data_IF_726156465995
#
_entry.id   IF_726156465995
#
_cell.length_a   1.000
_cell.length_b   1.000
_cell.length_c   1.000
_cell.angle_alpha   90.00
_cell.angle_beta   90.00
_cell.angle_gamma   90.00
#
_symmetry.space_group_name_H-M   'P 1'
#
loop_
_entity.id
_entity.type
_entity.pdbx_description
1 polymer ?
#
# COMPACT_ATOMS: atom_id res chain seq x y z
N UNK A 1 -11.40 -3.32 1.51
CA UNK A 1 -11.32 -2.37 1.47
C UNK A 1 -10.38 -1.48 2.40
N UNK A 2 -9.26 -0.22 1.91
CA UNK A 2 -8.85 0.44 2.91
C UNK A 2 -9.25 1.87 2.92
N UNK A 3 -9.91 2.55 4.39
CA UNK A 3 -10.22 3.75 4.37
C UNK A 3 -10.12 4.27 5.22
N UNK A 4 -10.56 5.41 5.23
CA UNK A 4 -10.71 6.40 6.88
C UNK A 4 -12.14 6.49 7.27
N UNK A 5 -11.96 6.64 8.46
CA UNK A 5 -13.26 6.81 9.44
C UNK A 5 -14.92 7.06 8.63
N UNK A 6 -15.06 8.14 8.07
CA UNK A 6 -16.15 8.63 7.38
C UNK A 6 -16.41 7.68 6.30
N UNK A 7 -15.57 6.93 5.36
CA UNK A 7 -16.17 6.21 4.83
C UNK A 7 -16.77 4.74 5.30
N UNK A 8 -15.07 4.50 6.61
CA UNK A 8 -15.53 2.86 6.80
C UNK A 8 -16.93 3.25 7.48
N UNK A 9 -17.84 4.18 8.75
CA UNK A 9 -18.95 4.49 9.49
C UNK A 9 -19.87 4.54 8.26
N UNK A 10 -19.70 5.47 7.26
CA UNK A 10 -20.86 5.78 6.34
C UNK A 10 -21.26 5.04 5.25
N UNK A 11 -20.39 3.66 5.42
CA UNK A 11 -20.76 2.91 3.54
C UNK A 11 -20.02 1.25 3.56
N UNK A 12 -19.34 1.38 4.44
CA UNK A 12 -18.80 -0.45 4.95
C UNK A 12 -20.27 -1.20 5.15
N UNK A 13 -21.26 -1.00 6.11
CA UNK A 13 -21.78 -1.99 6.35
C UNK A 13 -23.08 -2.23 5.49
N UNK A 14 -22.72 -1.47 4.21
CA UNK A 14 -23.60 -1.78 2.67
C UNK A 14 -22.52 -2.56 2.39
N UNK A 15 -21.79 -3.14 2.26
CA UNK A 15 -20.88 -3.79 1.59
C UNK A 15 -19.72 -4.98 2.72
N UNK A 16 -20.04 -5.55 4.08
CA UNK A 16 -19.59 -5.76 5.02
C UNK A 16 -19.50 -7.51 4.49
N UNK A 17 -20.09 -7.86 3.75
CA UNK A 17 -20.40 -9.06 3.50
C UNK A 17 -19.61 -9.47 1.96
N UNK A 18 -19.10 -8.13 1.30
CA UNK A 18 -19.15 -8.42 -0.07
C UNK A 18 -17.00 -8.11 0.11
N UNK A 19 -16.64 -7.37 0.99
CA UNK A 19 -15.02 -6.91 1.28
C UNK A 19 -14.89 -6.75 2.71
N UNK A 20 -13.37 -7.35 3.08
CA UNK A 20 -13.01 -7.14 4.60
C UNK A 20 -12.89 -5.59 4.32
N UNK A 21 -12.32 -5.09 5.86
CA UNK A 21 -12.33 -3.71 6.17
C UNK A 21 -10.82 -3.37 6.62
N UNK A 22 -10.22 -2.78 6.26
CA UNK A 22 -8.96 -2.00 6.97
C UNK A 22 -8.67 -0.89 7.68
N UNK A 23 -8.77 -0.51 8.42
CA UNK A 23 -9.11 0.49 8.74
C UNK A 23 -7.98 1.76 9.09
N UNK A 24 -7.91 2.97 8.15
CA UNK A 24 -7.12 3.53 7.75
C UNK A 24 -7.05 4.63 8.85
N UNK A 25 -6.23 4.16 10.31
CA UNK A 25 -6.28 5.05 11.34
C UNK A 25 -5.74 6.57 10.96
N UNK A 26 -4.58 6.69 10.50
CA UNK A 26 -3.97 8.10 10.56
C UNK A 26 -4.41 8.58 9.28
N UNK A 27 -4.00 9.90 9.62
CA UNK A 27 -3.99 10.99 7.75
C UNK A 27 -3.93 12.24 7.87
N UNK A 28 -3.73 12.64 6.49
CA UNK A 28 -3.48 14.25 6.72
C UNK A 28 -3.71 14.70 5.01
N UNK A 29 -4.64 15.78 5.30
CA UNK A 29 -4.43 17.07 4.19
C UNK A 29 -3.14 16.98 3.02
N UNK A 30 -3.74 17.34 2.15
CA UNK A 30 -2.61 17.76 0.88
C UNK A 30 -2.84 19.07 0.93
N UNK A 31 -3.34 20.14 2.03
CA UNK A 31 -3.56 21.99 1.88
C UNK A 31 -2.35 21.97 3.17
N UNK A 32 -1.69 20.90 4.11
CA UNK A 32 -1.06 21.77 4.75
C UNK A 32 0.15 21.92 4.07
N UNK A 33 1.39 22.65 4.46
CA UNK A 33 2.35 23.14 4.12
C UNK A 33 3.91 23.16 5.20
N UNK A 34 4.71 21.87 5.80
CA UNK A 34 5.40 21.61 6.19
C UNK A 34 5.66 20.21 6.35
N UNK A 35 6.72 19.85 7.47
CA UNK A 35 7.11 18.40 7.20
C UNK A 35 6.18 17.38 7.48
N UNK A 36 6.34 16.03 6.99
CA UNK A 36 5.09 14.99 6.66
C UNK A 36 5.30 14.77 8.03
N UNK A 37 3.57 14.61 8.55
CA UNK A 37 3.39 14.59 9.77
C UNK A 37 1.44 14.06 9.59
N UNK A 38 1.14 12.79 9.84
CA UNK A 38 0.14 12.29 9.84
C UNK A 38 -0.77 12.05 11.07
N UNK A 39 -1.74 13.00 11.66
CA UNK A 39 -2.91 12.75 12.31
C UNK A 39 -3.12 11.83 12.68
N UNK A 40 -3.34 11.19 13.91
CA UNK A 40 -4.55 10.15 13.86
C UNK A 40 -6.09 10.33 14.20
N UNK A 41 -6.61 9.77 13.57
CA UNK A 41 -8.00 10.38 13.09
C UNK A 41 -9.27 9.28 13.96
N UNK A 42 -8.85 8.15 14.55
CA UNK A 42 -9.61 7.51 15.09
C UNK A 42 -9.11 6.25 15.46
N UNK A 43 -9.57 5.87 16.60
CA UNK A 43 -8.76 4.77 17.32
C UNK A 43 -9.07 3.08 16.94
N UNK A 44 -8.47 2.39 17.37
CA UNK A 44 -8.84 0.82 17.08
C UNK A 44 -9.93 0.31 17.59
N UNK A 45 -10.11 0.71 19.02
CA UNK A 45 -11.60 0.37 19.55
C UNK A 45 -12.56 1.04 18.31
N UNK A 46 -12.71 2.27 17.86
CA UNK A 46 -13.37 2.78 17.15
C UNK A 46 -13.68 2.09 15.68
N UNK A 47 -12.24 1.44 15.33
CA UNK A 47 -12.23 0.67 13.77
C UNK A 47 -12.82 -0.97 14.47
N UNK A 48 -12.72 -1.76 15.31
CA UNK A 48 -12.94 -2.92 15.76
C UNK A 48 -14.42 -3.02 16.00
N UNK A 49 -15.19 -1.67 16.31
CA UNK A 49 -16.55 -2.00 16.63
C UNK A 49 -17.23 -1.64 15.09
N UNK A 50 -16.81 -1.05 13.68
CA UNK A 50 -17.26 -1.12 12.50
C UNK A 50 -16.58 -2.02 11.99
N UNK A 51 -16.35 -3.23 12.90
CA UNK A 51 -16.10 -4.95 12.15
C UNK A 51 -14.59 -4.77 11.35
N UNK A 52 -13.41 -3.81 11.32
CA UNK A 52 -12.68 -4.10 10.64
C UNK A 52 -11.97 -5.01 11.28
N UNK A 53 -10.92 -6.07 9.82
CA UNK A 53 -10.69 -7.08 10.16
C UNK A 53 -8.45 -6.57 10.27
N UNK A 54 -8.47 -5.39 9.81
CA UNK A 54 -7.24 -4.92 10.10
C UNK A 54 -6.81 -3.07 10.05
N UNK A 55 -5.76 -2.76 10.43
CA UNK A 55 -5.68 -1.44 11.06
C UNK A 55 -4.49 -0.84 9.57
N UNK A 56 -4.40 0.33 9.62
CA UNK A 56 -3.88 0.71 8.57
C UNK A 56 -2.86 2.21 9.06
N UNK A 57 -1.83 2.04 9.57
CA UNK A 57 -1.45 3.28 9.99
C UNK A 57 0.37 3.73 8.92
N UNK A 58 0.28 5.06 8.86
CA UNK A 58 1.28 5.35 8.02
C UNK A 58 2.41 6.19 8.96
N UNK A 59 3.69 5.78 8.52
CA UNK A 59 4.95 6.39 9.20
C UNK A 59 5.56 7.05 8.32
N UNK A 60 6.38 8.19 8.61
CA UNK A 60 6.95 8.70 7.97
C UNK A 60 8.70 8.90 7.78
N UNK A 61 9.00 7.92 7.86
CA UNK A 61 10.40 7.81 8.10
C UNK A 61 11.40 9.17 8.06
N UNK A 62 12.44 9.28 8.38
CA UNK A 62 12.83 10.95 7.85
C UNK A 62 12.55 12.23 8.11
N UNK A 63 10.94 12.03 8.71
CA UNK A 63 10.27 13.03 9.08
C UNK A 63 10.75 13.51 10.38
N UNK A 64 10.71 15.06 10.52
CA UNK A 64 11.05 15.79 12.18
C UNK A 64 10.17 15.11 13.11
N UNK A 65 9.15 14.57 12.78
CA UNK A 65 8.01 14.01 13.60
C UNK A 65 7.99 12.48 13.43
N UNK A 66 9.35 11.72 13.32
CA UNK A 66 9.11 10.41 13.09
C UNK A 66 9.04 9.63 14.77
N UNK A 67 9.55 10.22 15.65
CA UNK A 67 9.77 9.94 16.81
C UNK A 67 8.28 9.65 17.35
N UNK A 68 7.28 10.65 17.51
CA UNK A 68 5.69 10.84 17.71
C UNK A 68 5.16 10.17 16.84
N UNK A 69 5.01 9.97 15.55
CA UNK A 69 4.57 9.25 14.65
C UNK A 69 4.49 7.05 15.51
N UNK A 70 6.06 6.82 15.75
CA UNK A 70 6.36 5.89 15.88
C UNK A 70 5.59 5.75 17.32
N UNK A 71 5.79 6.39 18.27
CA UNK A 71 4.98 6.40 19.42
C UNK A 71 3.58 6.09 19.27
N UNK A 72 2.97 7.29 18.45
CA UNK A 72 1.49 6.90 18.14
C UNK A 72 1.52 5.26 17.48
N UNK A 73 1.99 5.02 16.23
CA UNK A 73 2.19 3.61 15.87
C UNK A 73 2.14 2.53 16.63
N UNK A 74 2.88 2.10 18.11
CA UNK A 74 3.02 1.34 18.78
C UNK A 74 2.00 1.41 19.46
N UNK A 75 1.38 2.32 20.05
CA UNK A 75 0.11 2.37 20.87
C UNK A 75 -1.08 1.37 19.63
N UNK A 76 -1.01 2.06 18.37
CA UNK A 76 -1.78 1.81 17.62
C UNK A 76 -1.78 -0.01 17.24
N UNK A 77 -0.61 -0.52 16.98
CA UNK A 77 0.24 -1.44 17.16
C UNK A 77 -0.39 -2.53 17.69
N UNK A 78 -0.10 -2.01 19.69
CA UNK A 78 -0.82 -2.81 20.35
C UNK A 78 -2.06 -3.40 21.05
N UNK A 79 -2.91 -1.82 20.65
CA UNK A 79 -3.79 -2.31 20.88
C UNK A 79 -4.68 -2.90 19.38
N UNK A 80 -4.42 -3.28 18.78
CA UNK A 80 -4.78 -3.52 17.14
C UNK A 80 -4.38 -5.21 18.27
N UNK A 81 -3.56 -6.04 18.48
CA UNK A 81 -2.97 -7.02 18.97
C UNK A 81 -4.41 -7.64 19.88
N UNK A 82 -4.85 -6.81 20.99
CA UNK A 82 -5.77 -7.07 21.97
C UNK A 82 -7.22 -7.00 21.55
N UNK A 83 -7.42 -6.90 19.82
CA UNK A 83 -8.85 -7.11 19.00
C UNK A 83 -8.28 -8.24 17.91
N UNK A 84 -7.42 -8.78 17.82
CA UNK A 84 -6.95 -9.53 16.65
C UNK A 84 -7.02 -9.33 15.55
N UNK A 85 -6.52 -7.95 15.13
CA UNK A 85 -6.75 -7.60 14.10
C UNK A 85 -5.25 -7.24 13.47
N UNK A 86 -5.11 -7.69 12.32
CA UNK A 86 -4.10 -7.43 11.09
C UNK A 86 -3.36 -5.55 10.86
N UNK A 87 -1.85 -5.88 11.32
CA UNK A 87 -1.34 -4.21 11.08
C UNK A 87 -0.61 -4.46 9.58
N UNK A 88 -1.53 -3.13 9.09
CA UNK A 88 -0.59 -2.78 7.87
C UNK A 88 -0.12 -1.31 7.70
N UNK A 89 1.77 -1.31 7.97
CA UNK A 89 1.86 -0.36 7.83
C UNK A 89 2.64 0.56 6.38
N UNK A 90 1.89 1.99 6.17
CA UNK A 90 2.47 2.60 5.21
C UNK A 90 4.01 3.13 5.72
N UNK A 91 4.99 2.02 5.16
CA UNK A 91 6.43 2.98 5.72
C UNK A 91 6.85 3.84 4.77
N UNK A 92 6.64 4.68 4.74
CA UNK A 92 6.30 5.64 3.62
C UNK A 92 8.31 6.82 4.03
N UNK A 93 8.99 6.83 3.19
CA UNK A 93 10.22 7.63 3.90
C UNK A 93 9.67 9.18 2.74
N UNK A 94 9.90 10.37 4.10
CA UNK A 94 9.69 11.54 3.88
C UNK A 94 10.08 12.33 4.64
N UNK A 95 10.59 13.57 4.39
CA UNK A 95 10.81 14.39 5.16
C UNK A 95 12.09 15.22 5.01
N UNK A 96 12.50 15.99 6.03
CA UNK A 96 14.11 16.54 5.81
C UNK A 96 15.63 15.61 5.74
N UNK A 97 14.96 14.78 6.80
CA UNK A 97 16.19 13.93 7.27
C UNK A 97 16.34 12.84 5.89
N UNK A 98 15.89 12.98 4.57
CA UNK A 98 16.27 12.22 3.36
C UNK A 98 16.72 13.06 2.46
N UNK A 99 17.67 12.32 1.75
CA UNK A 99 18.19 13.08 0.65
C UNK A 99 16.89 12.57 -0.77
N UNK A 100 16.96 11.37 -0.98
CA UNK A 100 15.96 10.65 -1.72
C UNK A 100 15.56 9.47 -1.24
N UNK A 101 13.85 9.72 -1.45
CA UNK A 101 13.07 9.13 -0.67
C UNK A 101 12.55 7.39 -1.02
N UNK A 102 13.05 7.19 -2.42
CA UNK A 102 12.93 6.36 -3.36
C UNK A 102 13.97 5.79 -3.69
N UNK A 103 15.41 5.58 -3.29
CA UNK A 103 16.28 4.53 -3.35
C UNK A 103 16.13 3.50 -3.10
N UNK A 104 16.97 2.05 -3.65
CA UNK A 104 17.03 1.09 -3.12
C UNK A 104 16.94 0.94 -1.59
N UNK A 105 18.22 1.58 -1.34
CA UNK A 105 18.83 1.09 0.26
C UNK A 105 17.41 2.31 1.24
N UNK A 106 16.88 3.52 0.57
CA UNK A 106 15.59 4.17 1.57
C UNK A 106 14.24 3.22 1.69
N UNK A 107 14.07 2.34 0.88
CA UNK A 107 13.08 1.41 0.21
C UNK A 107 13.23 0.48 1.32
N UNK A 108 14.72 -0.38 1.21
CA UNK A 108 14.96 -1.24 1.56
C UNK A 108 14.86 -1.22 3.56
N UNK A 109 15.31 -0.46 4.17
CA UNK A 109 15.43 0.57 5.17
C UNK A 109 13.87 0.38 6.05
N UNK A 110 12.70 0.75 4.65
CA UNK A 110 11.35 1.35 5.32
C UNK A 110 10.90 0.02 5.30
N UNK A 111 10.82 -1.43 4.43
CA UNK A 111 10.65 -2.52 4.87
C UNK A 111 11.03 -3.29 6.40
N UNK A 112 12.45 -2.80 6.54
CA UNK A 112 12.91 -3.57 7.53
C UNK A 112 12.23 -2.81 9.20
N UNK A 113 12.05 -1.27 9.17
CA UNK A 113 11.14 -0.63 9.53
C UNK A 113 9.87 -0.77 10.42
N UNK A 114 9.28 -1.76 8.97
CA UNK A 114 8.13 -1.90 9.39
C UNK A 114 7.93 -3.34 10.66
N UNK A 115 9.31 -4.20 9.97
CA UNK A 115 9.70 -5.42 10.27
C UNK A 115 9.80 -5.10 12.31
N UNK A 116 10.57 -4.09 12.12
CA UNK A 116 11.40 -3.69 13.77
C UNK A 116 9.91 -3.16 14.40
N UNK A 117 9.47 -2.52 13.90
CA UNK A 117 7.70 -1.80 14.74
C UNK A 117 6.52 -2.85 14.94
N UNK A 118 7.04 -3.87 14.63
CA UNK A 118 5.84 -4.47 14.37
C UNK A 118 4.84 -5.11 13.51
N UNK A 119 4.96 -4.55 12.16
CA UNK A 119 4.01 -4.77 11.22
C UNK A 119 3.56 -6.01 10.57
N UNK A 120 2.42 -6.78 10.67
CA UNK A 120 2.27 -7.66 9.77
C UNK A 120 2.67 -7.58 8.26
N UNK A 121 2.04 -6.16 7.84
CA UNK A 121 2.33 -6.06 6.36
C UNK A 121 2.92 -4.80 6.38
N UNK A 122 4.26 -4.47 5.57
CA UNK A 122 4.61 -3.45 4.87
C UNK A 122 4.19 -2.76 3.66
N UNK A 123 4.12 -2.00 3.23
CA UNK A 123 3.36 -1.19 2.07
C UNK A 123 4.43 -0.17 1.52
N UNK A 124 5.19 -0.06 0.81
CA UNK A 124 6.24 0.56 0.11
C UNK A 124 6.35 0.64 -1.08
N UNK A 125 6.62 2.11 -1.53
CA UNK A 125 7.00 2.40 -3.14
C UNK A 125 7.71 1.48 -3.49
N UNK A 126 7.44 1.24 -4.78
CA UNK A 126 8.71 0.65 -5.98
C UNK A 126 9.77 0.94 -6.05
N UNK A 127 10.71 0.49 -5.66
CA UNK A 127 12.07 1.20 -5.63
C UNK A 127 12.81 1.34 -6.85
N UNK A 128 12.45 1.07 -8.21
CA UNK A 128 12.92 1.65 -9.44
C UNK A 128 13.61 -0.33 -10.46
N UNK A 129 13.52 -0.97 -9.48
CA UNK A 129 13.97 -2.47 -10.15
C UNK A 129 13.46 -3.77 -9.42
N UNK A 130 13.52 -4.61 -10.01
CA UNK A 130 13.01 -6.07 -9.84
C UNK A 130 14.22 -6.76 -8.50
N UNK A 131 15.40 -5.96 -8.74
CA UNK A 131 16.46 -6.52 -7.96
C UNK A 131 16.35 -5.51 -6.84
N UNK A 132 16.10 -4.00 -6.56
CA UNK A 132 16.05 -3.33 -5.40
C UNK A 132 14.67 -3.69 -4.48
N UNK A 133 13.73 -4.19 -5.47
CA UNK A 133 12.57 -4.77 -4.76
C UNK A 133 12.58 -6.37 -3.60
N UNK A 134 13.80 -6.84 -4.81
CA UNK A 134 14.20 -8.45 -4.00
C UNK A 134 14.58 -7.99 -3.06
N UNK A 135 15.45 -6.65 -2.89
CA UNK A 135 16.27 -6.55 -1.89
C UNK A 135 15.50 -5.94 -0.37
N UNK A 136 14.61 -5.18 -0.89
CA UNK A 136 13.75 -4.88 -0.14
C UNK A 136 12.56 -5.53 1.04
N UNK A 137 12.38 -6.66 0.45
CA UNK A 137 11.60 -8.18 0.26
C UNK A 137 12.42 -8.87 1.49
N UNK A 138 13.60 -8.87 0.72
CA UNK A 138 14.59 -9.34 1.87
C UNK A 138 15.05 -8.61 3.06
N UNK A 139 15.31 -7.45 3.37
CA UNK A 139 15.12 -6.65 4.58
C UNK A 139 14.17 -6.94 5.13
N UNK A 140 12.48 -7.10 4.88
CA UNK A 140 11.58 -7.66 5.98
C UNK A 140 11.56 -8.87 6.05
N UNK A 141 12.46 -9.54 6.24
CA UNK A 141 12.43 -10.69 6.64
C UNK A 141 10.98 -11.79 6.31
N UNK A 142 10.67 -11.70 7.75
CA UNK A 142 9.01 -12.76 8.00
C UNK A 142 8.09 -11.50 8.04
N UNK A 143 8.06 -10.18 7.95
CA UNK A 143 7.01 -9.35 7.84
C UNK A 143 6.76 -9.76 6.33
N UNK A 144 5.48 -9.08 5.65
CA UNK A 144 5.20 -9.39 4.44
C UNK A 144 5.47 -7.70 3.51
N UNK A 145 5.56 -7.96 2.69
CA UNK A 145 5.65 -6.63 1.67
C UNK A 145 5.10 -6.41 0.22
N UNK A 146 4.17 -5.41 0.48
CA UNK A 146 3.47 -5.34 -0.77
C UNK A 146 3.33 -3.69 -1.08
N UNK A 147 3.10 -3.55 -2.51
CA UNK A 147 4.01 -2.33 -3.28
C UNK A 147 2.61 -1.62 -3.29
N UNK A 148 2.92 -0.51 -3.19
CA UNK A 148 2.00 0.74 -3.68
C UNK A 148 1.45 0.76 -5.17
N UNK A 149 0.46 0.96 -5.54
CA UNK A 149 0.25 1.35 -6.90
C UNK A 149 0.64 2.60 -7.55
N UNK A 150 1.34 3.51 -7.05
CA UNK A 150 1.80 4.71 -7.44
C UNK A 150 0.68 5.37 -7.96
N UNK A 151 1.22 6.41 -9.50
CA UNK A 151 -0.16 7.54 -10.20
C UNK A 151 -0.15 6.76 -10.97
N UNK A 152 -1.19 7.02 -11.69
CA UNK A 152 -2.17 6.21 -13.07
C UNK A 152 -0.92 6.46 -13.94
N UNK A 153 -0.55 5.56 -14.74
CA UNK A 153 0.17 4.82 -16.07
C UNK A 153 -0.72 4.17 -16.95
N UNK A 154 -0.25 3.56 -18.13
CA UNK A 154 -1.24 2.71 -19.02
C UNK A 154 -0.93 1.43 -18.67
N UNK A 155 -1.69 0.46 -18.87
CA UNK A 155 -1.77 -0.63 -18.54
C UNK A 155 -0.76 -1.98 -18.50
N UNK A 156 0.19 -1.76 -19.35
CA UNK A 156 1.23 -2.19 -19.78
C UNK A 156 2.13 -2.12 -19.15
N UNK A 157 2.64 -0.57 -18.53
CA UNK A 157 3.96 -0.11 -17.76
C UNK A 157 3.60 -0.47 -16.33
N UNK A 158 2.35 -0.50 -15.81
CA UNK A 158 1.63 -0.63 -14.73
C UNK A 158 1.39 -2.59 -14.35
N UNK A 159 1.19 -3.30 -14.99
CA UNK A 159 1.38 -4.55 -15.24
C UNK A 159 2.90 -5.33 -14.76
N UNK A 160 3.76 -4.74 -15.71
CA UNK A 160 5.24 -4.86 -15.87
C UNK A 160 5.75 -4.68 -14.63
N UNK A 161 5.20 -3.45 -13.68
CA UNK A 161 5.77 -3.10 -12.49
C UNK A 161 5.09 -3.81 -11.40
N UNK A 162 3.35 -4.54 -11.63
CA UNK A 162 3.11 -5.38 -10.71
C UNK A 162 3.97 -6.89 -10.83
N UNK A 163 4.48 -7.52 -11.84
CA UNK A 163 4.66 -8.79 -11.98
C UNK A 163 5.88 -8.66 -11.56
N UNK A 164 6.53 -7.27 -12.08
CA UNK A 164 8.49 -7.00 -11.42
C UNK A 164 8.27 -7.35 -9.91
N UNK A 165 7.43 -6.41 -9.09
CA UNK A 165 7.05 -6.80 -7.98
C UNK A 165 6.62 -8.00 -7.42
N UNK A 166 5.77 -8.96 -8.08
CA UNK A 166 5.54 -10.05 -7.48
C UNK A 166 6.74 -11.18 -7.81
N UNK A 167 7.62 -11.02 -8.86
CA UNK A 167 8.96 -11.81 -9.15
C UNK A 167 9.92 -11.60 -7.88
N UNK A 168 9.73 -10.25 -7.47
CA UNK A 168 11.11 -10.12 -6.48
C UNK A 168 10.00 -10.35 -5.70
N UNK A 169 9.42 -11.56 -4.86
CA UNK A 169 8.74 -11.82 -3.81
C UNK A 169 7.93 -10.92 -3.31
N UNK A 170 7.57 -10.04 -3.72
CA UNK A 170 6.28 -8.89 -3.21
C UNK A 170 5.22 -9.71 -2.77
N UNK A 171 4.35 -10.06 -1.60
CA UNK A 171 3.35 -10.42 -1.35
C UNK A 171 2.04 -10.10 -1.81
N UNK A 172 1.95 -9.18 -2.75
CA UNK A 172 1.09 -8.31 -3.34
C UNK A 172 0.75 -6.84 -3.61
N UNK A 173 -0.11 -6.06 -3.34
CA UNK A 173 -0.51 -4.89 -4.09
C UNK A 173 -1.33 -4.03 -3.24
N UNK A 174 -1.17 -2.73 -2.84
CA UNK A 174 -2.24 -2.04 -2.23
C UNK A 174 -2.23 -0.81 -3.53
N UNK A 175 -3.35 -0.97 -3.87
CA UNK A 175 -3.19 0.41 -5.21
C UNK A 175 -4.86 0.93 -4.99
N UNK A 176 -5.03 2.07 -5.72
CA UNK A 176 -5.95 2.76 -5.53
C UNK A 176 -6.18 3.77 -6.95
N UNK A 177 -5.17 4.80 -7.19
CA UNK A 177 -5.19 5.77 -8.61
C UNK A 177 -5.32 4.84 -9.67
N UNK A 178 -4.07 3.29 -9.75
CA UNK A 178 -4.13 2.91 -10.61
C UNK A 178 -5.54 1.63 -10.83
N UNK A 179 -6.86 1.64 -10.02
CA UNK A 179 -7.49 1.57 -10.98
C UNK A 179 -8.74 2.26 -10.68
N UNK A 180 -9.26 2.87 -9.68
CA UNK A 180 -10.52 3.86 -9.83
C UNK A 180 -10.66 5.25 -10.77
N UNK A 181 -9.46 5.55 -11.43
CA UNK A 181 -9.12 6.16 -12.30
C UNK A 181 -9.52 5.87 -13.84
N UNK A 182 -9.49 4.75 -13.70
CA UNK A 182 -9.70 4.44 -15.31
C UNK A 182 -10.84 4.00 -15.81
N UNK A 183 -11.40 4.52 -16.77
CA UNK A 183 -12.66 4.59 -17.22
C UNK A 183 -13.55 3.00 -17.72
N UNK A 184 -12.38 1.68 -17.22
CA UNK A 184 -13.23 0.54 -17.13
C UNK A 184 -12.17 -0.06 -16.19
N UNK A 185 -12.52 0.33 -14.84
CA UNK A 185 -11.83 -0.19 -13.25
C UNK A 185 -11.63 -1.72 -13.24
N UNK A 186 -13.09 -2.34 -14.03
CA UNK A 186 -13.21 -3.86 -14.10
C UNK A 186 -11.84 -4.37 -14.79
N UNK A 187 -12.02 -4.18 -16.19
CA UNK A 187 -11.10 -4.71 -16.99
C UNK A 187 -9.39 -4.41 -16.40
N UNK A 188 -9.02 -3.62 -15.99
CA UNK A 188 -7.76 -3.46 -14.97
C UNK A 188 -7.72 -4.41 -13.53
N UNK A 189 -8.51 -4.79 -12.99
CA UNK A 189 -8.58 -5.51 -11.74
C UNK A 189 -8.53 -6.90 -12.60
N UNK A 190 -9.11 -7.74 -13.82
CA UNK A 190 -8.95 -8.84 -14.60
C UNK A 190 -7.72 -8.91 -14.48
N UNK A 191 -7.06 -7.90 -15.27
CA UNK A 191 -5.31 -7.88 -15.37
C UNK A 191 -4.39 -8.08 -13.73
N UNK A 192 -4.37 -7.80 -12.88
CA UNK A 192 -4.13 -7.79 -12.06
C UNK A 192 -4.74 -8.88 -10.83
N UNK A 193 -5.49 -9.52 -11.31
CA UNK A 193 -5.83 -10.81 -11.00
C UNK A 193 -4.82 -12.03 -11.82
N UNK A 194 -4.87 -11.85 -13.16
CA UNK A 194 -3.98 -12.48 -13.97
C UNK A 194 -2.52 -12.42 -13.13
N UNK A 195 -1.83 -11.71 -13.14
CA UNK A 195 -0.88 -11.67 -12.57
C UNK A 195 -0.28 -11.86 -11.36
N UNK A 196 -1.17 -11.50 -10.35
CA UNK A 196 -1.53 -11.72 -8.72
C UNK A 196 -1.31 -12.83 -8.48
N UNK A 197 -2.40 -13.31 -9.08
CA UNK A 197 -3.06 -15.14 -8.68
C UNK A 197 -3.04 -16.07 -9.37
N UNK A 198 -2.88 -15.83 -10.62
CA UNK A 198 -2.69 -16.71 -11.71
C UNK A 198 -1.27 -16.74 -12.24
N UNK A 199 0.20 -16.11 -11.88
CA UNK A 199 1.05 -15.51 -11.96
C UNK A 199 1.21 -16.12 -13.88
N UNK A 200 0.11 -14.89 -14.36
CA UNK A 200 0.41 -14.63 -15.83
C UNK A 200 1.18 -14.05 -16.08
N UNK A 201 1.56 -14.09 -17.49
CA UNK A 201 2.41 -13.04 -18.18
C UNK A 201 2.02 -11.89 -17.92
N UNK A 202 2.89 -10.57 -18.35
CA UNK A 202 2.31 -9.18 -18.74
C UNK A 202 1.30 -9.27 -20.12
N UNK A 203 1.81 -9.82 -21.19
CA UNK A 203 1.21 -10.60 -22.56
C UNK A 203 0.05 -10.90 -22.26
N UNK A 204 -0.19 -12.43 -21.30
CA UNK A 204 -1.74 -12.95 -21.29
C UNK A 204 -2.67 -12.18 -20.41
N UNK A 205 -1.91 -11.22 -19.58
CA UNK A 205 -3.03 -10.18 -18.61
C UNK A 205 -3.88 -9.30 -19.71
N UNK A 206 -2.58 -8.68 -20.91
CA UNK A 206 -3.20 -7.60 -21.72
C UNK A 206 -4.25 -8.29 -22.83
N UNK A 207 -3.74 -9.76 -22.76
CA UNK A 207 -4.84 -10.41 -23.96
C UNK A 207 -6.47 -10.49 -22.70
N UNK A 208 -6.22 -10.79 -21.48
CA UNK A 208 -7.70 -11.02 -20.78
C UNK A 208 -8.03 -9.92 -20.37
N UNK A 209 -7.58 -8.71 -20.34
CA UNK A 209 -8.37 -7.71 -20.59
C UNK A 209 -8.99 -7.20 -21.74
N UNK A 210 -8.73 -8.21 -22.84
CA UNK A 210 -9.47 -7.63 -24.19
C UNK A 210 -8.72 -5.89 -24.48
N UNK A 211 -7.83 -5.09 -23.59
CA UNK A 211 -6.96 -4.33 -24.76
C UNK A 211 -6.43 -5.26 -25.96
N UNK A 212 -6.44 -4.80 -27.72
CA UNK A 212 -5.47 -5.30 -28.06
C UNK A 212 -4.29 -4.04 -27.94
N UNK A 213 -3.12 -4.79 -28.19
CA UNK A 213 -1.72 -4.05 -28.21
C UNK A 213 -1.98 -2.39 -28.89
N UNK A 214 -1.36 -1.35 -28.31
CA UNK A 214 -1.68 0.16 -28.33
C UNK A 214 -1.26 0.12 -29.59
N UNK A 215 -1.90 0.43 -30.49
CA UNK A 215 -1.35 0.61 -32.27
C UNK A 215 -0.14 2.14 -31.60
N UNK A 216 1.16 2.25 -31.42
CA UNK A 216 1.84 3.37 -31.58
C UNK A 216 1.69 4.41 -32.62
N UNK A 217 0.95 4.10 -33.67
CA UNK A 217 0.81 5.85 -34.77
C UNK A 217 -0.86 5.99 -34.45
N UNK A 218 -1.41 5.96 -33.59
CA UNK A 218 -2.18 6.91 -33.55
C UNK A 218 -2.05 7.80 -32.70
N UNK A 219 -1.45 9.25 -32.97
CA UNK A 219 -1.32 10.65 -32.83
C UNK A 219 -1.07 11.13 -34.03
#
# INVERSE_FOLDING_TARGET
MAVQKGIAEGYYPSYEDDVTLLAKLNGTSNLWMGEPNSAVNWTVENAAEVGADAIGFTVYGGSNHEIEMVEEFRDAQEAAREHNMGVVMWSYPRGQGLKNATTPDTIAYSTRLGLELGADITKVKYPGSPEAMAHAVTQAAKSKVVMSGGSKTNDQEFLTTVRNAMDAGANGLAVGRNVFQRDNPEQILDGLEAVIFDEASVADALDRMGVEPSNPEAL
#
